data_IF_794336012505
#
_entry.id   IF_794336012505
#
_cell.length_a   1.000
_cell.length_b   1.000
_cell.length_c   1.000
_cell.angle_alpha   90.00
_cell.angle_beta   90.00
_cell.angle_gamma   90.00
#
_symmetry.space_group_name_H-M   'P 1'
#
loop_
_entity.id
_entity.type
_entity.pdbx_description
1 polymer ?
#
# COMPACT_ATOMS: atom_id res chain seq x y z
N UNK A 1 -7.08 18.62 -15.75
CA UNK A 1 -7.65 19.06 -17.12
C UNK A 1 -8.35 19.70 -17.15
N UNK A 2 -9.33 20.29 -16.22
CA UNK A 2 -9.55 21.95 -15.91
C UNK A 2 -9.27 22.97 -16.12
N UNK A 3 -7.69 22.88 -15.20
CA UNK A 3 -6.76 23.85 -15.28
C UNK A 3 -5.95 24.34 -16.40
N UNK A 4 -6.15 22.86 -17.52
CA UNK A 4 -4.88 23.21 -18.68
C UNK A 4 -6.52 23.69 -19.89
N UNK A 5 -7.31 23.66 -19.48
CA UNK A 5 -8.36 24.15 -20.60
C UNK A 5 -8.17 26.11 -20.13
N UNK A 6 -8.40 25.83 -18.58
CA UNK A 6 -8.28 27.31 -18.29
C UNK A 6 -6.97 27.98 -18.49
N UNK A 7 -5.87 27.49 -18.19
CA UNK A 7 -4.31 28.02 -18.71
C UNK A 7 -4.08 28.21 -20.14
N UNK A 8 -5.23 27.07 -20.74
CA UNK A 8 -5.02 27.08 -22.40
C UNK A 8 -6.10 28.87 -23.19
N UNK A 9 -6.35 29.25 -21.67
CA UNK A 9 -7.36 30.78 -21.84
C UNK A 9 -8.70 30.37 -22.19
N UNK A 10 -9.42 28.59 -22.36
CA UNK A 10 -10.63 28.65 -21.83
C UNK A 10 -11.47 29.38 -20.85
N UNK A 11 -12.75 29.83 -20.95
CA UNK A 11 -13.76 29.92 -19.74
C UNK A 11 -14.17 29.29 -19.26
N UNK A 12 -13.73 28.08 -18.18
CA UNK A 12 -14.11 27.29 -17.72
C UNK A 12 -15.46 27.53 -16.81
N UNK A 13 -16.60 26.63 -16.83
CA UNK A 13 -17.89 27.18 -15.71
C UNK A 13 -17.39 26.48 -14.38
N UNK A 14 -17.78 27.13 -13.23
CA UNK A 14 -17.47 26.63 -11.89
C UNK A 14 -18.45 25.64 -11.59
N UNK A 15 -18.06 24.44 -11.27
CA UNK A 15 -19.04 23.71 -10.56
C UNK A 15 -19.53 22.24 -11.49
N UNK A 16 -20.37 21.79 -11.14
CA UNK A 16 -21.49 20.95 -12.29
C UNK A 16 -22.63 21.84 -12.36
N UNK A 17 -23.49 21.35 -14.16
CA UNK A 17 -24.55 22.13 -14.17
C UNK A 17 -25.21 21.13 -15.10
N UNK A 18 -26.43 20.86 -14.93
CA UNK A 18 -27.24 20.26 -15.97
C UNK A 18 -27.78 21.25 -17.13
N UNK A 19 -27.88 20.57 -18.34
CA UNK A 19 -28.48 21.21 -19.60
C UNK A 19 -29.53 20.80 -19.84
N UNK A 20 -31.11 21.51 -19.76
CA UNK A 20 -31.95 20.90 -20.39
C UNK A 20 -32.17 20.87 -21.66
N UNK A 21 -32.00 19.55 -22.12
CA UNK A 21 -32.09 18.96 -23.45
C UNK A 21 -33.46 19.32 -23.85
N UNK A 22 -33.45 18.92 -25.76
CA UNK A 22 -34.88 18.18 -26.42
C UNK A 22 -35.42 17.27 -25.58
N UNK A 23 -36.44 17.00 -26.59
CA UNK A 23 -37.02 15.70 -26.27
C UNK A 23 -36.63 14.32 -26.69
N UNK A 24 -36.75 13.73 -25.73
CA UNK A 24 -35.92 12.21 -26.31
C UNK A 24 -37.33 11.27 -26.22
N UNK A 25 -37.54 11.21 -27.98
CA UNK A 25 -38.59 10.23 -28.29
C UNK A 25 -39.13 8.84 -27.46
N UNK A 26 -38.09 8.20 -27.12
CA UNK A 26 -37.78 6.71 -26.18
C UNK A 26 -38.23 6.99 -24.86
N UNK A 27 -37.93 7.67 -24.61
CA UNK A 27 -37.97 7.79 -22.91
C UNK A 27 -39.26 9.04 -22.41
N UNK A 28 -40.01 9.65 -23.80
CA UNK A 28 -41.06 10.57 -23.64
C UNK A 28 -41.05 11.65 -22.34
N UNK A 29 -39.88 12.04 -22.43
CA UNK A 29 -39.22 12.75 -21.13
C UNK A 29 -38.16 14.19 -21.86
N UNK A 30 -37.69 14.80 -21.44
CA UNK A 30 -36.65 15.85 -21.24
C UNK A 30 -35.78 16.11 -20.48
N UNK A 31 -34.77 15.04 -20.82
CA UNK A 31 -33.57 14.57 -19.86
C UNK A 31 -33.14 15.94 -19.67
N UNK A 32 -32.45 15.92 -18.53
CA UNK A 32 -31.28 16.86 -18.39
C UNK A 32 -30.12 15.86 -17.87
N UNK A 33 -29.04 16.82 -18.97
CA UNK A 33 -27.71 15.99 -18.84
C UNK A 33 -26.82 16.74 -18.30
N UNK A 34 -26.03 16.26 -17.71
CA UNK A 34 -24.46 16.56 -17.36
C UNK A 34 -22.89 16.38 -17.72
N UNK A 35 -22.88 17.55 -18.48
CA UNK A 35 -21.60 16.85 -19.36
C UNK A 35 -20.57 17.56 -17.86
N UNK A 36 -19.53 16.47 -18.22
CA UNK A 36 -18.33 16.46 -17.42
C UNK A 36 -17.82 17.72 -17.24
N UNK A 37 -17.95 19.24 -18.39
CA UNK A 37 -17.34 20.52 -18.76
C UNK A 37 -18.24 20.96 -19.28
N UNK A 38 -18.31 22.20 -18.99
CA UNK A 38 -18.84 23.22 -19.36
C UNK A 38 -18.06 24.13 -20.11
N UNK A 39 -17.96 24.96 -21.51
CA UNK A 39 -17.36 26.18 -21.63
C UNK A 39 -18.33 27.42 -21.25
N UNK A 40 -17.92 28.05 -20.37
CA UNK A 40 -18.93 29.24 -19.86
C UNK A 40 -18.74 30.24 -20.92
N UNK A 41 -20.20 30.84 -20.83
CA UNK A 41 -20.82 32.14 -22.26
C UNK A 41 -20.61 31.88 -23.69
N UNK A 42 -20.33 30.25 -24.08
CA UNK A 42 -20.74 29.52 -25.11
C UNK A 42 -21.57 28.74 -25.00
N UNK A 43 -22.02 27.84 -26.14
CA UNK A 43 -23.10 26.62 -26.33
C UNK A 43 -21.92 25.19 -26.39
N UNK A 44 -21.03 25.53 -25.99
CA UNK A 44 -19.74 24.38 -26.00
C UNK A 44 -19.48 22.99 -24.34
N UNK A 45 -19.47 22.07 -24.79
CA UNK A 45 -19.65 21.63 -23.42
C UNK A 45 -18.48 20.31 -23.98
N UNK A 46 -17.63 19.69 -23.19
CA UNK A 46 -16.51 18.65 -22.91
C UNK A 46 -17.01 17.12 -22.35
N UNK A 47 -17.21 15.78 -22.74
CA UNK A 47 -17.27 14.90 -21.97
C UNK A 47 -15.91 13.94 -22.33
N UNK A 48 -15.67 13.26 -21.36
CA UNK A 48 -14.69 12.85 -21.24
C UNK A 48 -14.80 10.87 -21.17
N UNK A 49 -14.65 10.00 -21.93
CA UNK A 49 -15.11 9.09 -22.03
C UNK A 49 -14.25 7.49 -22.21
N UNK A 50 -13.67 7.02 -21.27
CA UNK A 50 -12.97 6.27 -20.88
C UNK A 50 -13.60 5.00 -21.21
N UNK A 51 -13.47 4.36 -22.32
CA UNK A 51 -13.03 2.93 -22.93
C UNK A 51 -13.97 1.86 -21.65
N UNK A 52 -13.93 1.72 -20.49
CA UNK A 52 -14.13 0.82 -19.34
C UNK A 52 -15.52 1.32 -19.14
N UNK A 53 -15.95 2.02 -19.27
CA UNK A 53 -17.79 2.70 -18.97
C UNK A 53 -18.32 3.03 -20.52
N UNK A 54 -17.54 3.70 -21.50
CA UNK A 54 -18.11 3.69 -23.02
C UNK A 54 -17.94 2.24 -24.34
N UNK A 55 -17.42 1.66 -23.59
CA UNK A 55 -17.33 0.55 -24.73
C UNK A 55 -18.44 0.13 -25.15
N UNK A 56 -19.10 0.00 -26.70
CA UNK A 56 -20.31 -0.45 -26.73
C UNK A 56 -21.19 0.20 -26.79
N UNK A 57 -21.49 1.66 -26.01
CA UNK A 57 -22.60 2.65 -26.18
C UNK A 57 -22.29 4.16 -26.77
N UNK A 58 -21.87 3.72 -27.91
CA UNK A 58 -21.49 4.61 -29.48
C UNK A 58 -22.97 5.10 -29.74
N UNK A 59 -24.30 4.38 -29.70
CA UNK A 59 -25.94 4.75 -30.16
C UNK A 59 -26.41 5.51 -29.19
N UNK A 60 -25.83 5.37 -27.69
CA UNK A 60 -26.46 5.86 -26.25
C UNK A 60 -25.46 7.24 -26.29
N UNK A 61 -24.18 7.48 -26.55
CA UNK A 61 -23.51 8.71 -26.92
C UNK A 61 -23.81 9.76 -28.06
N UNK A 62 -24.22 8.66 -28.85
CA UNK A 62 -24.76 9.51 -30.24
C UNK A 62 -26.30 9.92 -29.90
N UNK A 63 -27.40 9.49 -29.10
CA UNK A 63 -27.86 10.02 -28.95
C UNK A 63 -28.10 11.18 -28.03
N UNK A 64 -27.05 11.69 -26.77
CA UNK A 64 -26.77 12.05 -26.32
C UNK A 64 -26.26 13.34 -26.82
N UNK A 65 -25.73 13.18 -28.05
CA UNK A 65 -24.93 14.11 -28.75
C UNK A 65 -26.16 14.94 -29.42
N UNK A 66 -26.95 14.15 -30.22
CA UNK A 66 -28.24 14.81 -30.56
C UNK A 66 -29.02 15.94 -29.93
N UNK A 67 -29.31 15.00 -28.39
CA UNK A 67 -30.13 15.68 -27.44
C UNK A 67 -29.53 17.30 -27.01
N UNK A 68 -28.58 16.97 -27.12
CA UNK A 68 -27.57 18.87 -26.83
C UNK A 68 -27.58 19.42 -28.13
N UNK A 69 -27.90 18.98 -29.30
CA UNK A 69 -27.56 19.60 -30.71
C UNK A 69 -29.01 20.35 -30.54
N UNK A 70 -29.92 19.60 -30.64
CA UNK A 70 -30.85 20.07 -31.20
C UNK A 70 -31.82 21.33 -29.93
N UNK A 71 -31.13 21.55 -28.79
CA UNK A 71 -30.80 22.70 -27.73
C UNK A 71 -29.71 23.78 -28.27
N UNK A 72 -29.19 23.71 -28.98
CA UNK A 72 -28.07 24.03 -29.88
C UNK A 72 -26.77 24.15 -29.25
N UNK A 73 -26.41 23.17 -28.24
CA UNK A 73 -25.05 22.30 -27.61
C UNK A 73 -23.88 21.51 -28.34
N UNK A 74 -22.78 21.91 -29.09
CA UNK A 74 -22.10 21.32 -29.65
C UNK A 74 -21.25 20.60 -28.30
N UNK A 75 -21.20 19.19 -28.46
CA UNK A 75 -20.36 18.16 -27.60
C UNK A 75 -19.03 17.98 -28.15
N UNK A 76 -17.87 18.08 -27.46
CA UNK A 76 -16.61 18.06 -28.22
C UNK A 76 -16.00 16.65 -27.10
N UNK A 77 -16.20 15.38 -28.09
CA UNK A 77 -15.46 14.26 -26.49
C UNK A 77 -14.31 14.00 -26.90
N UNK A 78 -13.80 13.75 -25.46
CA UNK A 78 -12.30 12.83 -25.48
C UNK A 78 -12.17 11.61 -25.44
N UNK A 79 -12.13 10.94 -26.41
CA UNK A 79 -12.70 9.47 -26.14
C UNK A 79 -11.17 8.59 -26.10
N UNK A 80 -10.92 7.98 -25.01
CA UNK A 80 -9.54 6.87 -24.43
C UNK A 80 -9.54 5.51 -24.79
N UNK A 81 -8.79 5.03 -24.55
CA UNK A 81 -8.49 3.64 -25.06
C UNK A 81 -8.87 2.94 -26.41
N UNK A 82 -9.05 4.00 -27.58
CA UNK A 82 -9.00 3.19 -28.48
C UNK A 82 -10.79 3.12 -28.91
N UNK A 83 -11.62 4.04 -28.16
CA UNK A 83 -13.12 3.77 -28.71
C UNK A 83 -13.17 4.89 -29.86
N UNK A 84 -14.33 4.10 -30.57
CA UNK A 84 -14.64 4.97 -32.18
C UNK A 84 -15.18 6.62 -31.85
N UNK A 85 -15.17 7.26 -32.77
CA UNK A 85 -15.88 8.57 -33.05
C UNK A 85 -17.01 8.52 -33.27
N UNK A 86 -17.96 9.54 -32.03
CA UNK A 86 -19.59 9.44 -32.35
C UNK A 86 -19.99 10.90 -32.64
N UNK A 87 -18.61 11.77 -32.80
CA UNK A 87 -19.30 13.44 -32.81
C UNK A 87 -17.67 13.66 -33.95
N UNK A 88 -18.19 15.23 -34.65
CA UNK A 88 -17.48 15.53 -35.71
C UNK A 88 -15.89 16.30 -34.99
N UNK A 89 -16.17 16.66 -34.15
CA UNK A 89 -14.82 17.32 -33.11
C UNK A 89 -14.31 16.45 -32.05
N UNK A 90 -14.72 14.91 -32.13
CA UNK A 90 -13.71 13.80 -31.11
C UNK A 90 -12.32 13.99 -31.43
N UNK A 91 -11.80 13.94 -29.64
CA UNK A 91 -10.47 13.40 -29.35
C UNK A 91 -10.04 12.08 -29.37
N UNK A 92 -9.79 10.78 -30.20
CA UNK A 92 -9.57 10.15 -29.81
C UNK A 92 -7.97 9.43 -29.12
N UNK A 93 -7.86 9.17 -28.37
CA UNK A 93 -6.62 8.70 -27.68
C UNK A 93 -6.44 7.15 -27.37
N UNK A 94 -5.38 6.76 -28.16
CA UNK A 94 -5.29 4.87 -28.09
C UNK A 94 -5.02 4.70 -26.13
N UNK A 95 -4.56 5.18 -25.30
CA UNK A 95 -4.34 5.36 -24.63
C UNK A 95 -5.68 5.34 -23.82
N UNK A 96 -5.54 4.93 -22.53
CA UNK A 96 -6.78 4.78 -21.39
C UNK A 96 -7.22 5.59 -20.44
N UNK A 97 -5.65 6.54 -20.71
CA UNK A 97 -5.71 7.48 -19.69
C UNK A 97 -5.57 8.78 -20.56
N UNK A 98 -6.24 10.49 -19.92
CA UNK A 98 -5.86 11.23 -20.23
C UNK A 98 -4.22 12.08 -19.82
N UNK A 99 -3.87 11.94 -21.55
CA UNK A 99 -2.67 12.31 -21.73
C UNK A 99 -2.15 13.91 -22.01
N UNK A 100 -1.12 14.61 -22.03
CA UNK A 100 -0.87 16.16 -22.39
C UNK A 100 -1.45 15.78 -23.74
N UNK A 101 -0.64 15.24 -24.72
CA UNK A 101 -1.11 15.43 -26.13
C UNK A 101 -2.41 15.46 -26.75
N UNK A 102 -3.44 14.45 -26.09
CA UNK A 102 -4.38 14.73 -26.17
C UNK A 102 -5.40 16.12 -25.51
N UNK A 103 -5.04 16.19 -24.02
CA UNK A 103 -5.50 17.55 -23.85
C UNK A 103 -4.99 18.88 -24.85
N UNK A 104 -3.89 18.71 -25.20
CA UNK A 104 -3.35 19.73 -26.56
C UNK A 104 -4.41 19.72 -27.72
N UNK A 105 -5.03 18.55 -28.13
CA UNK A 105 -5.59 18.50 -29.46
C UNK A 105 -7.37 19.00 -28.84
N UNK A 106 -7.42 18.33 -27.28
CA UNK A 106 -8.93 18.76 -26.90
C UNK A 106 -9.20 20.39 -27.08
N UNK A 107 -8.19 21.11 -26.78
CA UNK A 107 -8.39 22.62 -26.69
C UNK A 107 -8.13 22.60 -27.75
N UNK A 108 -7.69 22.63 -28.55
CA UNK A 108 -7.81 22.70 -29.90
C UNK A 108 -9.07 22.55 -30.69
N UNK A 109 -9.88 21.47 -30.80
CA UNK A 109 -11.11 21.06 -31.12
C UNK A 109 -12.34 21.52 -30.12
N UNK A 110 -11.60 22.33 -29.15
CA UNK A 110 -12.96 23.25 -28.59
C UNK A 110 -12.97 24.46 -28.72
N UNK A 111 -11.75 25.01 -28.84
CA UNK A 111 -11.53 26.21 -29.70
C UNK A 111 -12.05 26.41 -31.40
N UNK A 112 -12.33 25.21 -32.15
CA UNK A 112 -12.94 25.14 -33.08
C UNK A 112 -13.99 25.07 -32.64
N UNK A 113 -14.83 24.68 -32.31
CA UNK A 113 -16.13 24.49 -31.91
C UNK A 113 -17.01 25.70 -31.53
N UNK A 114 -15.59 26.35 -30.53
CA UNK A 114 -16.27 27.98 -30.23
C UNK A 114 -16.54 28.94 -31.30
N UNK A 115 -15.54 28.54 -32.36
CA UNK A 115 -15.37 29.52 -33.66
C UNK A 115 -16.48 28.94 -34.79
N UNK A 116 -16.97 28.19 -34.64
CA UNK A 116 -18.12 27.48 -35.36
C UNK A 116 -17.24 26.54 -36.68
N UNK A 117 -16.43 26.51 -36.36
CA UNK A 117 -15.47 25.64 -37.55
C UNK A 117 -15.89 23.98 -38.18
N UNK A 118 -15.43 23.91 -39.09
CA UNK A 118 -15.89 22.50 -39.27
C UNK A 118 -15.27 21.75 -38.36
N UNK A 119 -15.72 20.35 -37.86
CA UNK A 119 -15.17 19.32 -37.18
C UNK A 119 -14.20 18.34 -37.54
N UNK A 120 -13.04 18.19 -36.70
CA UNK A 120 -12.03 17.46 -37.78
C UNK A 120 -11.79 16.40 -36.49
N UNK A 121 -11.85 15.11 -36.37
CA UNK A 121 -11.04 14.39 -35.56
C UNK A 121 -9.99 14.19 -35.29
N UNK A 122 -9.45 13.89 -33.91
CA UNK A 122 -8.17 14.37 -34.01
C UNK A 122 -7.72 12.55 -33.27
N UNK A 123 -7.01 11.90 -34.01
CA UNK A 123 -6.21 10.65 -33.40
C UNK A 123 -5.15 10.88 -32.34
N UNK A 124 -4.61 10.61 -31.22
CA UNK A 124 -3.50 10.85 -30.77
C UNK A 124 -3.42 9.17 -30.30
N UNK A 125 -1.99 8.44 -30.69
CA UNK A 125 -1.23 7.83 -30.55
C UNK A 125 -0.68 6.82 -29.57
N UNK A 126 -1.12 6.11 -28.32
CA UNK A 126 0.09 5.86 -27.76
C UNK A 126 1.45 6.16 -27.71
N UNK A 127 1.86 6.56 -26.93
CA UNK A 127 3.18 6.90 -27.10
C UNK A 127 4.11 5.06 -26.31
N UNK A 128 4.51 4.67 -27.31
CA UNK A 128 5.51 3.47 -26.72
C UNK A 128 6.22 4.12 -25.63
N UNK A 129 6.31 4.02 -24.37
CA UNK A 129 7.11 4.59 -23.30
C UNK A 129 7.93 2.70 -22.97
N UNK A 130 9.10 2.80 -22.91
CA UNK A 130 9.76 1.70 -22.82
C UNK A 130 9.70 1.25 -21.21
N UNK A 131 9.20 -0.47 -20.80
CA UNK A 131 8.78 -0.60 -19.60
C UNK A 131 9.93 -0.28 -18.80
N UNK A 132 9.55 0.71 -18.01
CA UNK A 132 10.35 0.85 -16.49
C UNK A 132 11.09 -0.06 -16.21
N UNK A 133 11.75 -1.09 -15.63
CA UNK A 133 12.29 -1.56 -14.61
C UNK A 133 11.62 -1.64 -13.27
N UNK A 134 10.99 -2.20 -12.64
CA UNK A 134 10.74 -2.37 -11.51
C UNK A 134 12.06 -2.52 -10.47
N UNK A 135 12.09 -1.45 -9.63
CA UNK A 135 13.20 -2.02 -8.72
C UNK A 135 13.25 -2.98 -7.99
N UNK A 136 13.97 -3.62 -7.60
CA UNK A 136 14.05 -4.81 -7.19
C UNK A 136 13.68 -4.31 -5.69
N UNK A 137 13.98 -4.08 -4.89
CA UNK A 137 13.95 -3.32 -3.66
C UNK A 137 12.93 -2.06 -3.91
N UNK A 138 11.44 -2.14 -2.86
CA UNK A 138 10.21 -1.63 -2.85
C UNK A 138 10.35 -0.28 -1.43
N UNK A 139 9.86 -0.18 -1.67
CA UNK A 139 9.56 1.12 -0.33
C UNK A 139 10.02 0.28 0.88
N UNK A 140 11.08 1.07 1.54
CA UNK A 140 10.75 0.93 3.03
C UNK A 140 10.02 1.32 4.22
N UNK A 141 8.94 0.34 4.52
CA UNK A 141 7.91 1.58 5.48
C UNK A 141 7.73 1.11 6.76
N UNK A 142 7.83 1.79 7.55
CA UNK A 142 7.49 1.04 8.94
C UNK A 142 6.56 0.15 9.22
N UNK A 143 6.29 -1.03 10.01
CA UNK A 143 5.51 -1.68 10.24
C UNK A 143 4.57 -1.15 11.14
N UNK A 144 2.83 -1.61 10.67
CA UNK A 144 2.08 -1.29 11.20
C UNK A 144 2.01 -1.73 12.58
N UNK A 145 2.33 -2.75 12.81
CA UNK A 145 1.84 -3.87 13.96
C UNK A 145 3.05 -4.41 14.91
N UNK A 146 4.62 -3.82 14.64
CA UNK A 146 5.49 -4.93 15.01
C UNK A 146 5.93 -3.42 15.36
N UNK A 147 6.57 -3.15 16.50
CA UNK A 147 7.53 -2.10 16.41
C UNK A 147 8.77 -2.07 16.63
N UNK A 148 9.60 -1.15 16.36
CA UNK A 148 10.85 -1.41 15.71
C UNK A 148 10.94 -2.23 14.24
N UNK A 149 9.98 -2.08 13.63
CA UNK A 149 10.04 -3.49 12.47
C UNK A 149 9.71 -2.73 11.33
N UNK A 150 10.33 -2.54 9.82
CA UNK A 150 9.91 -2.11 8.66
C UNK A 150 9.80 -3.46 7.51
N UNK A 151 8.46 -2.83 7.00
CA UNK A 151 7.91 -3.76 5.59
C UNK A 151 9.66 -3.23 4.65
N UNK A 152 9.52 -4.76 4.17
CA UNK A 152 10.82 -4.74 3.13
C UNK A 152 9.87 -6.05 1.49
N UNK A 153 9.45 -5.05 0.72
CA UNK A 153 9.09 -5.75 -0.45
C UNK A 153 10.06 -5.79 -1.57
N UNK A 154 10.40 -7.53 -1.78
CA UNK A 154 12.20 -7.76 -2.96
C UNK A 154 11.74 -8.76 -3.78
N UNK A 155 11.70 -8.25 -5.06
CA UNK A 155 11.71 -9.32 -6.31
C UNK A 155 12.88 -10.08 -6.25
N UNK A 156 12.57 -11.29 -6.39
CA UNK A 156 13.59 -12.47 -6.13
C UNK A 156 14.15 -12.72 -7.64
N UNK A 157 14.92 -13.06 -8.16
CA UNK A 157 15.69 -13.55 -9.51
C UNK A 157 14.56 -14.41 -10.79
N UNK A 158 13.65 -15.20 -9.68
CA UNK A 158 12.58 -15.62 -10.58
C UNK A 158 11.05 -14.53 -10.99
N UNK A 159 11.66 -13.27 -10.14
CA UNK A 159 9.92 -12.41 -10.35
C UNK A 159 9.27 -12.71 -9.56
N UNK A 160 8.99 -13.51 -8.24
CA UNK A 160 8.30 -13.48 -7.21
C UNK A 160 8.92 -12.18 -6.40
N UNK A 161 7.80 -11.64 -5.61
CA UNK A 161 7.70 -10.46 -5.05
C UNK A 161 7.51 -11.26 -3.76
N UNK A 162 8.49 -10.96 -3.20
CA UNK A 162 8.68 -11.30 -1.20
C UNK A 162 8.22 -10.33 -0.32
N UNK A 163 7.27 -10.80 0.87
CA UNK A 163 6.78 -9.76 1.57
C UNK A 163 7.89 -10.35 3.00
N UNK A 164 8.70 -9.25 3.30
CA UNK A 164 9.65 -9.58 4.39
C UNK A 164 9.50 -8.48 5.42
N UNK A 165 10.08 -8.82 6.61
CA UNK A 165 10.03 -7.56 7.65
C UNK A 165 11.80 -7.23 8.10
N UNK A 166 12.30 -6.59 8.06
CA UNK A 166 13.38 -6.12 8.69
C UNK A 166 13.05 -5.63 10.04
N UNK A 167 13.41 -6.48 11.50
CA UNK A 167 12.98 -6.29 12.25
C UNK A 167 14.11 -6.05 13.42
N UNK A 168 13.48 -5.66 14.61
CA UNK A 168 14.29 -5.01 15.19
C UNK A 168 15.67 -4.07 15.08
N UNK A 169 14.75 -3.11 14.83
CA UNK A 169 15.63 -1.86 14.41
C UNK A 169 16.40 -2.43 13.08
N UNK A 170 15.88 -2.96 12.09
CA UNK A 170 16.30 -3.53 11.05
C UNK A 170 17.75 -4.45 11.55
N UNK A 171 18.16 -5.06 12.30
CA UNK A 171 18.80 -6.00 13.23
C UNK A 171 18.80 -7.44 11.97
N UNK A 172 17.66 -7.60 12.19
CA UNK A 172 17.42 -9.09 11.23
C UNK A 172 16.45 -9.13 10.51
N UNK A 173 16.38 -9.80 9.29
CA UNK A 173 15.28 -10.46 7.89
C UNK A 173 14.63 -11.21 8.91
N UNK A 174 13.32 -11.22 8.48
CA UNK A 174 11.92 -12.17 8.63
C UNK A 174 10.80 -12.42 7.83
N UNK A 175 10.31 -13.13 7.57
CA UNK A 175 9.02 -13.49 6.35
C UNK A 175 7.90 -12.49 7.21
N UNK A 176 7.13 -12.03 6.02
CA UNK A 176 6.11 -11.58 6.47
C UNK A 176 4.75 -12.31 5.54
N UNK A 177 4.66 -13.35 5.88
CA UNK A 177 3.41 -14.00 5.01
C UNK A 177 2.29 -13.78 5.72
N UNK A 178 1.06 -13.54 5.32
CA UNK A 178 -0.61 -13.30 5.91
C UNK A 178 -0.57 -12.85 7.60
N UNK A 179 -1.10 -13.42 8.46
CA UNK A 179 -1.13 -13.38 9.81
C UNK A 179 -0.51 -14.02 10.39
N UNK A 180 0.34 -14.83 10.07
CA UNK A 180 1.25 -15.38 10.84
C UNK A 180 2.33 -14.71 11.48
N UNK A 181 3.15 -15.15 12.52
CA UNK A 181 4.70 -14.51 13.05
C UNK A 181 5.62 -14.24 11.95
N UNK A 182 6.16 -13.21 11.78
CA UNK A 182 7.55 -13.15 11.46
C UNK A 182 8.48 -13.95 12.02
N UNK A 183 8.65 -15.20 10.82
CA UNK A 183 10.09 -15.74 11.36
C UNK A 183 11.34 -15.90 10.91
N UNK A 184 12.34 -15.42 11.48
CA UNK A 184 13.74 -15.56 11.03
C UNK A 184 14.17 -15.83 9.90
N UNK A 185 15.09 -15.62 8.78
CA UNK A 185 15.19 -16.05 7.82
C UNK A 185 16.94 -15.56 8.18
N UNK A 186 17.59 -14.16 8.44
CA UNK A 186 19.23 -13.56 8.20
C UNK A 186 19.40 -12.87 9.74
N UNK A 187 20.48 -12.60 9.73
CA UNK A 187 21.03 -10.99 9.77
C UNK A 187 20.83 -10.11 8.94
N UNK A 188 20.46 -8.82 9.02
CA UNK A 188 21.10 -7.88 8.17
C UNK A 188 22.30 -6.99 8.68
N UNK A 189 22.21 -6.34 10.03
CA UNK A 189 22.94 -5.51 10.75
C UNK A 189 22.40 -4.39 10.50
N UNK A 190 21.53 -3.91 9.91
CA UNK A 190 20.76 -2.06 9.31
C UNK A 190 20.72 -1.04 10.51
N UNK A 191 20.71 -1.93 11.95
CA UNK A 191 20.36 -1.38 13.32
C UNK A 191 21.79 -0.40 13.57
N UNK A 192 23.01 -1.05 12.85
CA UNK A 192 24.14 -0.16 12.97
C UNK A 192 24.59 1.03 12.34
N UNK A 193 23.75 1.21 11.00
CA UNK A 193 23.88 2.14 10.00
C UNK A 193 22.64 2.94 9.94
N UNK A 194 23.06 4.14 9.59
CA UNK A 194 22.11 5.62 9.48
C UNK A 194 21.39 5.33 8.94
N UNK A 195 19.67 5.59 8.90
CA UNK A 195 18.65 4.72 8.07
C UNK A 195 18.56 5.71 6.98
N UNK A 196 19.31 6.59 6.50
CA UNK A 196 19.40 6.84 4.92
C UNK A 196 20.46 5.79 4.22
N UNK A 197 21.24 5.03 4.46
CA UNK A 197 21.99 4.46 4.15
C UNK A 197 21.36 2.90 4.56
N UNK A 198 20.11 2.37 4.62
CA UNK A 198 19.75 1.13 4.95
C UNK A 198 19.33 0.65 3.42
N UNK A 199 19.13 1.21 2.20
CA UNK A 199 18.29 1.11 1.26
C UNK A 199 19.30 0.67 0.27
N UNK A 200 20.21 0.88 0.83
CA UNK A 200 22.00 0.47 -0.21
C UNK A 200 22.32 -0.36 0.59
N UNK A 201 22.34 -0.28 1.89
CA UNK A 201 22.58 -2.07 2.09
C UNK A 201 21.65 -3.14 2.21
N UNK A 202 20.25 -2.94 2.28
CA UNK A 202 19.75 -3.95 2.01
C UNK A 202 20.01 -4.57 0.40
N UNK A 203 19.90 -3.81 -0.60
CA UNK A 203 20.22 -3.65 -2.31
C UNK A 203 21.52 -4.55 -2.21
N UNK A 204 22.68 -4.25 -1.45
CA UNK A 204 23.95 -5.42 -1.65
C UNK A 204 23.66 -6.56 -0.66
N UNK A 205 22.84 -6.79 0.48
CA UNK A 205 22.48 -7.76 1.53
C UNK A 205 21.58 -8.82 0.13
N UNK A 206 20.55 -8.07 0.36
CA UNK A 206 19.77 -8.85 -0.68
C UNK A 206 19.64 -9.53 -1.94
N UNK A 207 20.68 -8.35 -2.84
CA UNK A 207 21.19 -8.69 -3.83
C UNK A 207 22.46 -9.97 -4.11
N UNK A 208 22.53 -10.27 -2.91
CA UNK A 208 23.46 -11.70 -2.76
C UNK A 208 22.77 -13.06 -2.51
N UNK A 209 21.83 -12.98 -1.80
CA UNK A 209 20.81 -13.62 -1.86
C UNK A 209 19.88 -14.75 -2.82
N UNK A 210 20.05 -15.85 -3.07
CA UNK A 210 18.76 -16.85 -4.16
C UNK A 210 17.93 -16.99 -3.17
N UNK A 211 16.70 -17.10 -4.45
CA UNK A 211 15.69 -17.95 -4.21
C UNK A 211 15.29 -18.62 -2.69
N UNK A 212 16.31 -19.76 -2.70
CA UNK A 212 16.07 -20.50 -1.84
C UNK A 212 16.75 -19.88 -0.44
N UNK A 213 17.22 -18.90 -0.09
CA UNK A 213 17.97 -18.30 0.69
C UNK A 213 16.87 -17.52 1.85
N UNK A 214 15.37 -17.04 1.33
CA UNK A 214 14.09 -16.52 1.96
C UNK A 214 13.27 -17.50 2.58
N UNK A 215 13.91 -18.45 2.87
CA UNK A 215 13.21 -19.75 3.73
C UNK A 215 13.53 -19.16 5.36
N UNK A 216 12.22 -19.38 6.18
CA UNK A 216 12.63 -19.30 7.80
C UNK A 216 13.43 -20.65 8.34
N UNK A 217 14.40 -20.26 8.92
CA UNK A 217 15.34 -21.00 9.61
C UNK A 217 15.07 -21.62 11.23
N UNK A 218 14.21 -20.30 11.66
CA UNK A 218 13.98 -20.64 12.96
C UNK A 218 12.90 -19.55 13.51
N UNK A 219 12.25 -19.47 14.61
CA UNK A 219 11.17 -18.76 15.25
C UNK A 219 11.85 -17.52 15.57
N UNK A 220 13.10 -17.50 16.40
CA UNK A 220 14.03 -16.55 16.54
C UNK A 220 15.20 -16.52 15.74
N UNK A 221 15.95 -15.33 16.17
CA UNK A 221 17.32 -15.51 15.34
C UNK A 221 18.49 -16.32 15.91
N UNK A 222 18.00 -16.68 16.97
CA UNK A 222 19.05 -17.55 17.74
C UNK A 222 17.93 -19.32 18.10
N UNK A 223 17.12 -19.74 17.35
CA UNK A 223 16.13 -20.81 17.38
C UNK A 223 14.85 -20.67 17.59
N UNK A 224 14.33 -21.67 17.96
CA UNK A 224 12.68 -22.06 18.27
C UNK A 224 12.40 -21.59 19.37
N UNK A 225 13.37 -21.35 20.63
CA UNK A 225 12.92 -21.30 22.03
C UNK A 225 13.35 -19.43 23.11
N UNK A 226 12.24 -19.24 23.33
CA UNK A 226 12.07 -18.02 23.88
C UNK A 226 12.83 -18.28 25.63
N UNK A 227 12.29 -19.54 25.98
CA UNK A 227 12.55 -19.89 27.25
C UNK A 227 13.55 -21.62 27.30
N UNK A 228 14.24 -22.47 27.98
CA UNK A 228 14.56 -23.17 27.92
C UNK A 228 14.78 -23.63 29.70
N UNK A 229 14.63 -24.60 29.42
CA UNK A 229 14.62 -25.52 31.01
C UNK A 229 13.56 -26.44 31.33
N UNK A 230 13.59 -27.30 32.16
CA UNK A 230 12.38 -28.59 32.90
C UNK A 230 11.19 -27.91 32.07
N UNK A 231 10.47 -26.82 32.34
CA UNK A 231 9.23 -26.38 32.22
C UNK A 231 8.99 -25.21 31.06
N UNK A 232 10.21 -24.87 30.71
CA UNK A 232 9.88 -23.71 29.31
C UNK A 232 8.71 -24.19 28.54
N UNK A 233 8.16 -25.25 28.19
CA UNK A 233 7.23 -25.85 27.35
C UNK A 233 5.66 -25.30 28.23
N UNK A 234 5.75 -24.93 29.23
CA UNK A 234 4.68 -24.76 29.67
C UNK A 234 4.30 -22.49 30.29
N UNK A 235 5.36 -22.39 29.17
CA UNK A 235 5.12 -20.81 29.20
C UNK A 235 5.11 -20.89 27.57
N UNK A 236 3.62 -20.03 27.72
CA UNK A 236 3.17 -19.95 26.00
C UNK A 236 3.46 -18.07 25.84
N UNK A 237 4.15 -18.45 24.44
CA UNK A 237 4.55 -17.58 23.34
C UNK A 237 3.62 -16.82 22.80
N UNK A 238 3.32 -16.16 22.45
CA UNK A 238 2.17 -15.89 21.45
C UNK A 238 2.77 -15.91 20.21
N UNK A 239 1.81 -16.39 18.87
CA UNK A 239 2.38 -16.04 17.73
C UNK A 239 2.84 -14.93 17.14
N UNK A 240 2.15 -13.50 17.96
CA UNK A 240 2.40 -12.44 17.71
C UNK A 240 3.53 -11.98 18.55
N UNK A 241 4.41 -12.55 19.30
CA UNK A 241 5.44 -11.71 20.17
C UNK A 241 6.36 -11.29 18.82
N UNK A 242 6.41 -9.94 19.34
CA UNK A 242 7.42 -8.43 19.17
C UNK A 242 8.61 -9.29 19.40
N UNK A 243 10.04 -9.37 18.66
CA UNK A 243 10.66 -9.34 19.07
C UNK A 243 11.54 -7.64 19.29
N UNK A 244 10.84 -6.88 18.68
CA UNK A 244 11.27 -5.55 18.71
C UNK A 244 10.47 -4.62 19.76
N UNK A 245 9.39 -5.22 20.50
CA UNK A 245 9.06 -4.71 21.59
C UNK A 245 9.99 -4.09 22.82
N UNK A 246 9.55 -3.40 23.43
CA UNK A 246 10.07 -2.99 25.10
C UNK A 246 9.23 -3.66 25.91
N UNK A 247 8.32 -4.09 25.82
CA UNK A 247 7.18 -4.56 26.99
C UNK A 247 6.88 -5.99 25.85
N UNK A 248 6.31 -7.08 26.77
CA UNK A 248 5.73 -7.98 26.54
C UNK A 248 5.48 -8.78 27.46
N UNK A 249 3.80 -9.42 28.19
CA UNK A 249 3.05 -10.09 28.56
C UNK A 249 2.72 -11.42 28.05
N UNK A 250 3.61 -12.36 28.82
CA UNK A 250 3.23 -13.99 28.44
C UNK A 250 2.17 -14.47 29.40
N UNK A 251 1.91 -15.71 29.49
CA UNK A 251 1.04 -16.54 30.02
C UNK A 251 1.82 -17.45 30.45
N UNK A 252 1.94 -18.23 31.43
CA UNK A 252 2.95 -19.93 32.10
C UNK A 252 1.56 -20.40 32.62
N UNK A 253 2.16 -21.66 32.57
CA UNK A 253 1.75 -22.97 34.22
C UNK A 253 2.47 -23.74 34.69
N UNK A 254 3.70 -23.33 35.17
CA UNK A 254 5.04 -23.49 36.00
C UNK A 254 4.52 -23.94 37.22
N UNK A 255 4.89 -25.38 37.36
CA UNK A 255 4.56 -25.85 38.71
C UNK A 255 5.37 -25.66 39.72
N UNK A 256 4.90 -25.10 40.87
CA UNK A 256 5.75 -25.43 41.84
C UNK A 256 6.52 -23.54 41.94
N UNK A 257 6.38 -22.82 40.71
CA UNK A 257 6.88 -21.78 41.10
C UNK A 257 6.84 -20.32 41.94
N UNK A 258 7.19 -19.92 42.55
CA UNK A 258 7.03 -18.84 43.61
C UNK A 258 8.09 -18.23 43.93
N UNK A 259 9.03 -17.94 43.05
CA UNK A 259 10.23 -16.99 42.72
C UNK A 259 10.83 -16.65 41.63
N UNK A 260 11.30 -15.66 41.67
CA UNK A 260 11.95 -15.78 39.77
C UNK A 260 12.92 -14.36 40.13
N UNK A 261 13.88 -14.51 38.53
CA UNK A 261 15.21 -13.68 38.89
C UNK A 261 14.84 -12.84 37.04
N UNK A 262 15.55 -12.09 37.03
CA UNK A 262 15.52 -11.09 35.56
C UNK A 262 16.07 -12.33 34.96
N UNK A 263 16.02 -13.25 34.85
CA UNK A 263 16.50 -14.00 33.78
C UNK A 263 15.46 -15.83 33.58
N UNK A 264 15.18 -16.02 34.65
CA UNK A 264 14.93 -17.16 35.30
C UNK A 264 13.49 -17.29 36.66
N UNK A 265 12.35 -18.41 36.35
CA UNK A 265 11.04 -19.09 36.88
C UNK A 265 11.61 -20.05 37.77
N UNK A 266 11.58 -19.78 38.82
CA UNK A 266 11.80 -20.31 40.24
C UNK A 266 11.15 -21.45 40.32
N UNK A 267 11.48 -22.95 41.37
CA UNK A 267 10.92 -23.32 42.56
C UNK A 267 11.50 -23.15 43.26
N UNK A 268 11.35 -22.22 44.46
CA UNK A 268 12.69 -22.52 45.68
C UNK A 268 13.98 -21.80 44.80
N UNK A 269 14.89 -22.48 44.86
CA UNK A 269 15.66 -22.78 44.34
C UNK A 269 16.31 -23.30 42.57
N UNK A 270 14.78 -23.82 42.48
CA UNK A 270 15.43 -25.08 41.60
C UNK A 270 15.04 -23.97 40.09
N UNK A 271 15.60 -23.85 38.91
CA UNK A 271 15.05 -23.07 37.59
C UNK A 271 14.13 -23.76 36.94
N UNK A 272 13.22 -23.38 36.83
CA UNK A 272 11.69 -24.32 36.35
C UNK A 272 12.24 -23.85 34.43
N UNK A 273 11.99 -22.38 34.75
CA UNK A 273 12.50 -21.92 33.15
C UNK A 273 13.43 -21.01 33.03
N UNK A 274 14.21 -20.59 32.04
CA UNK A 274 15.09 -19.42 32.36
C UNK A 274 14.83 -18.91 30.67
N UNK A 275 15.18 -17.32 30.55
CA UNK A 275 15.08 -16.99 28.96
C UNK A 275 16.28 -17.49 28.84
N UNK A 276 16.31 -17.82 27.55
CA UNK A 276 17.45 -18.46 26.52
C UNK A 276 18.58 -17.39 26.92
N UNK A 277 19.77 -17.77 26.43
CA UNK A 277 20.97 -16.80 26.47
C UNK A 277 20.88 -15.62 25.92
N UNK A 278 20.54 -16.07 24.53
CA UNK A 278 20.67 -14.79 23.24
C UNK A 278 19.42 -13.93 23.84
N UNK A 279 18.31 -14.14 24.12
CA UNK A 279 17.35 -13.03 24.52
C UNK A 279 17.86 -12.21 25.67
N UNK A 280 18.50 -12.37 26.72
CA UNK A 280 18.97 -11.99 28.04
C UNK A 280 20.06 -11.10 27.39
N UNK A 281 20.97 -11.60 26.69
CA UNK A 281 21.86 -10.60 25.83
C UNK A 281 21.77 -9.65 24.71
N UNK A 282 20.37 -9.58 24.17
CA UNK A 282 19.61 -8.64 23.45
C UNK A 282 18.52 -8.15 24.61
N UNK A 283 18.55 -8.38 26.08
CA UNK A 283 18.04 -7.35 27.02
C UNK A 283 16.70 -7.20 27.21
N UNK A 284 16.21 -8.46 27.32
CA UNK A 284 14.77 -9.51 27.52
C UNK A 284 15.32 -9.95 28.70
N UNK A 285 14.60 -9.37 30.15
CA UNK A 285 14.55 -9.64 31.18
C UNK A 285 12.97 -9.96 31.46
N UNK A 286 12.80 -10.87 32.46
CA UNK A 286 11.66 -10.91 33.87
C UNK A 286 11.47 -9.94 34.32
N UNK A 287 10.05 -9.77 34.41
CA UNK A 287 9.92 -8.14 35.21
C UNK A 287 9.04 -8.31 35.93
N UNK A 288 8.10 -9.19 36.25
CA UNK A 288 7.23 -9.88 36.91
C UNK A 288 7.07 -11.26 36.85
N UNK A 289 6.06 -11.29 37.54
CA UNK A 289 5.65 -13.20 37.27
C UNK A 289 4.22 -13.03 38.47
N UNK A 290 3.08 -12.90 37.84
CA UNK A 290 2.33 -12.76 39.31
C UNK A 290 1.06 -14.10 38.81
N UNK A 291 0.26 -14.35 39.98
CA UNK A 291 -1.11 -15.21 39.60
C UNK A 291 -2.11 -14.31 39.47
N UNK A 292 -2.85 -14.77 38.49
CA UNK A 292 -4.12 -14.37 38.15
C UNK A 292 -5.06 -15.92 37.90
N UNK A 293 -6.50 -15.22 38.06
CA UNK A 293 -7.35 -16.07 37.47
C UNK A 293 -8.40 -15.92 36.25
N UNK A 294 -8.23 -17.11 35.12
CA UNK A 294 -8.86 -17.05 33.92
C UNK A 294 -10.13 -18.04 33.80
N UNK A 295 -10.38 -18.31 32.96
CA UNK A 295 -11.88 -18.76 32.14
C UNK A 295 -11.25 -20.03 32.52
N UNK A 296 -10.16 -20.27 32.32
CA UNK A 296 -9.58 -22.17 32.86
C UNK A 296 -8.85 -22.38 33.72
N UNK A 297 -8.68 -21.28 34.79
CA UNK A 297 -8.59 -21.63 36.13
C UNK A 297 -7.35 -20.52 36.46
N UNK A 298 -6.54 -21.02 37.18
CA UNK A 298 -5.04 -20.16 37.74
C UNK A 298 -4.24 -19.75 36.82
N UNK A 299 -3.35 -19.11 36.21
CA UNK A 299 -2.25 -19.01 35.57
C UNK A 299 -1.24 -17.56 36.23
N UNK A 300 -0.10 -18.14 35.41
CA UNK A 300 1.39 -17.30 36.00
C UNK A 300 0.91 -16.35 34.68
N UNK A 301 1.16 -14.93 34.89
CA UNK A 301 1.07 -13.76 33.77
C UNK A 301 2.40 -13.21 34.23
N UNK A 302 3.51 -13.51 33.27
CA UNK A 302 4.66 -13.01 33.00
C UNK A 302 5.09 -11.87 32.23
N UNK A 303 6.00 -11.19 32.50
CA UNK A 303 5.78 -9.67 31.85
C UNK A 303 7.57 -9.95 31.80
N UNK A 304 7.38 -9.75 30.43
CA UNK A 304 9.26 -9.34 30.05
C UNK A 304 9.19 -7.22 29.61
N UNK A 305 10.47 -7.18 30.16
CA UNK A 305 10.91 -5.73 29.87
C UNK A 305 12.32 -6.08 28.56
N UNK A 306 11.97 -4.79 27.87
CA UNK A 306 13.94 -4.80 27.10
C UNK A 306 13.55 -3.13 27.01
N UNK A 307 14.81 -2.75 27.71
CA UNK A 307 15.13 -1.18 27.34
C UNK A 307 15.24 -0.92 26.30
N UNK A 308 15.00 0.08 26.13
CA UNK A 308 15.34 0.57 24.03
C UNK A 308 16.37 0.88 24.17
N UNK A 309 16.92 0.66 22.79
CA UNK A 309 18.54 1.08 22.57
C UNK A 309 18.47 2.34 22.71
N UNK A 310 18.03 3.37 22.75
CA UNK A 310 18.03 4.64 23.11
C UNK A 310 18.64 4.94 24.92
N UNK A 311 17.40 3.98 25.64
CA UNK A 311 18.19 3.81 27.20
C UNK A 311 19.23 3.28 27.86
N UNK A 312 19.28 2.50 27.22
CA UNK A 312 20.80 1.51 27.11
C UNK A 312 22.01 2.23 26.39
N UNK A 313 21.64 3.25 26.25
CA UNK A 313 22.91 4.44 25.57
C UNK A 313 23.23 5.35 26.79
N UNK A 314 21.72 5.33 27.23
CA UNK A 314 21.69 6.56 28.52
C UNK A 314 22.13 5.82 29.87
N UNK A 315 22.53 4.73 29.68
CA UNK A 315 22.79 4.07 31.39
C UNK A 315 24.47 4.15 31.46
N UNK A 316 24.69 4.17 30.56
CA UNK A 316 26.37 4.04 30.16
C UNK A 316 26.88 5.52 30.11
#
# INVERSE_FOLDING_TARGET
MRDKLVAAGLAVHKGRSGIQCGHEAQRNNFPILTPDILISKTKVCVEVDPAHTHAGKENDDRTRNQLLDDVGWTVVRLRLGGLESVGEHDVLAESDSVTNEAIDALVIAVSDAIAGRPGSIRTIKKKQVPAREKPRLGALAEHKHYENAYYVSWRSNSGRLLRLVAMDYGRYLASAEGWEAPRFICGLGLNELPRKEWRTALLDILGKLSDTDFVPVSTFPWGDELFIGEQAPAVRISPKFHLGASVWDLTANIVGADTFTETAICAGTDVQAELHPEAVERGWRIAAVGQRTGKHGIYQEVQLLRPSPADALAAL
#
